data_IF_277279877320
#
_entry.id   IF_277279877320
#
_cell.length_a   1.000
_cell.length_b   1.000
_cell.length_c   1.000
_cell.angle_alpha   90.00
_cell.angle_beta   90.00
_cell.angle_gamma   90.00
#
_symmetry.space_group_name_H-M   'P 1'
#
loop_
_entity.id
_entity.type
_entity.pdbx_description
1 polymer ?
#
# COMPACT_ATOMS: atom_id res chain seq x y z
N UNK A 1 -16.60 14.79 37.29
CA UNK A 1 -14.77 14.30 37.13
C UNK A 1 -14.39 13.21 36.76
N UNK A 2 -14.65 12.75 35.31
CA UNK A 2 -13.92 11.21 34.43
C UNK A 2 -13.12 11.23 34.07
N UNK A 3 -12.33 10.17 34.91
CA UNK A 3 -10.61 10.00 34.51
C UNK A 3 -11.20 8.79 33.43
N UNK A 4 -10.54 8.49 31.77
CA UNK A 4 -10.46 7.63 31.34
C UNK A 4 -9.59 6.28 31.94
N UNK A 5 -10.64 5.30 31.68
CA UNK A 5 -9.96 3.98 31.98
C UNK A 5 -9.42 3.46 30.96
N UNK A 6 -7.42 3.24 31.40
CA UNK A 6 -7.05 2.69 30.73
C UNK A 6 -7.19 0.76 30.14
N UNK A 7 -7.24 1.19 29.05
CA UNK A 7 -7.09 -0.51 28.41
C UNK A 7 -5.75 -0.99 28.64
N UNK A 8 -5.65 -1.40 29.77
CA UNK A 8 -4.55 -2.63 29.88
C UNK A 8 -4.48 -3.76 28.57
N UNK A 9 -4.03 -3.83 27.56
CA UNK A 9 -4.09 -5.45 26.80
C UNK A 9 -2.70 -6.12 27.22
N UNK A 10 -3.34 -7.13 28.00
CA UNK A 10 -2.65 -7.84 28.42
C UNK A 10 -1.39 -8.78 26.74
N UNK A 11 -1.11 -8.20 26.57
CA UNK A 11 0.03 -8.70 25.75
C UNK A 11 0.44 -10.22 26.22
N UNK A 12 -0.70 -11.36 25.55
CA UNK A 12 0.34 -12.64 25.71
C UNK A 12 2.03 -12.75 25.31
N UNK A 13 2.70 -13.56 26.65
CA UNK A 13 3.85 -13.56 26.86
C UNK A 13 4.46 -14.54 25.41
N UNK A 14 4.73 -13.27 24.57
CA UNK A 14 5.38 -14.54 23.61
C UNK A 14 6.72 -14.93 23.74
N UNK A 15 6.66 -16.76 23.88
CA UNK A 15 7.62 -17.31 23.84
C UNK A 15 8.76 -16.62 22.43
N UNK A 16 9.43 -16.42 22.41
CA UNK A 16 10.52 -16.66 21.20
C UNK A 16 10.51 -18.16 20.60
N UNK A 17 9.61 -18.30 19.54
CA UNK A 17 9.79 -19.80 19.09
C UNK A 17 10.88 -19.16 17.70
N UNK A 18 12.05 -19.96 18.34
CA UNK A 18 12.78 -20.26 16.74
C UNK A 18 12.34 -20.36 15.81
N UNK A 19 12.07 -20.26 14.69
CA UNK A 19 11.76 -21.04 13.41
C UNK A 19 13.03 -21.98 13.21
N UNK A 20 12.62 -23.49 12.71
CA UNK A 20 14.06 -24.39 12.61
C UNK A 20 14.44 -23.66 11.22
N UNK A 21 15.79 -23.23 10.68
CA UNK A 21 16.00 -22.73 9.30
C UNK A 21 15.99 -24.03 8.61
N UNK A 22 15.37 -22.76 7.77
CA UNK A 22 14.88 -23.63 6.15
C UNK A 22 15.84 -23.50 5.37
N UNK A 23 16.30 -25.16 5.06
CA UNK A 23 17.20 -25.18 4.43
C UNK A 23 17.35 -24.46 2.80
N UNK A 24 16.39 -24.14 2.40
CA UNK A 24 16.24 -23.16 1.32
C UNK A 24 16.84 -21.43 1.50
N UNK A 25 17.63 -20.67 1.35
CA UNK A 25 17.38 -19.19 1.68
C UNK A 25 16.30 -18.66 0.73
N UNK A 26 15.10 -19.08 0.66
CA UNK A 26 13.87 -18.28 0.15
C UNK A 26 13.96 -17.04 0.46
N UNK A 27 13.65 -15.84 -0.49
CA UNK A 27 13.71 -14.81 -0.04
C UNK A 27 12.24 -15.11 0.89
N UNK A 28 12.57 -14.06 2.00
CA UNK A 28 11.29 -14.04 3.31
C UNK A 28 10.16 -13.37 2.23
N UNK A 29 9.11 -13.76 2.23
CA UNK A 29 7.88 -13.09 1.59
C UNK A 29 7.82 -11.77 2.41
N UNK A 30 7.84 -11.10 0.86
CA UNK A 30 7.70 -9.65 0.88
C UNK A 30 6.61 -8.84 2.04
N UNK A 31 7.21 -8.22 2.66
CA UNK A 31 6.68 -7.22 3.99
C UNK A 31 6.18 -5.97 3.52
N UNK A 32 4.73 -6.05 3.24
CA UNK A 32 4.18 -4.51 2.70
C UNK A 32 3.59 -4.40 4.19
N UNK A 33 3.24 -3.19 4.00
CA UNK A 33 3.11 -2.16 5.28
C UNK A 33 2.15 -0.55 4.53
N UNK A 34 1.17 -0.77 5.47
CA UNK A 34 0.26 -0.52 4.53
C UNK A 34 -0.23 0.83 5.95
N UNK A 35 0.58 2.38 5.35
CA UNK A 35 0.53 3.32 6.30
C UNK A 35 0.32 5.10 5.03
N UNK A 36 -0.49 6.10 6.28
CA UNK A 36 -0.01 7.27 5.99
C UNK A 36 0.33 7.94 6.23
N UNK A 37 0.97 8.08 7.58
CA UNK A 37 1.78 8.78 8.86
C UNK A 37 3.04 8.98 8.18
N UNK A 38 3.32 10.46 7.65
CA UNK A 38 4.28 11.21 7.34
C UNK A 38 5.66 10.86 7.89
N UNK A 39 5.13 11.99 9.29
CA UNK A 39 6.14 11.99 10.44
C UNK A 39 7.28 10.45 11.16
N UNK A 40 5.97 9.36 11.26
CA UNK A 40 6.34 8.26 11.66
C UNK A 40 6.81 7.05 10.92
N UNK A 41 5.58 6.84 10.23
CA UNK A 41 5.20 5.72 9.59
C UNK A 41 5.95 5.55 8.13
N UNK A 42 6.14 6.70 7.79
CA UNK A 42 6.76 6.39 5.73
C UNK A 42 8.58 6.31 6.15
N UNK A 43 8.64 7.31 7.30
CA UNK A 43 10.38 6.59 7.57
C UNK A 43 10.40 5.12 7.36
N UNK A 44 9.16 3.99 8.49
CA UNK A 44 9.43 2.90 8.40
C UNK A 44 9.36 2.07 7.77
N UNK A 45 8.43 2.77 6.54
CA UNK A 45 8.02 1.93 5.09
C UNK A 45 9.56 2.33 4.35
N UNK A 46 9.92 3.51 4.47
CA UNK A 46 11.66 3.74 3.37
C UNK A 46 12.68 2.90 3.88
N UNK A 47 12.90 2.75 5.36
CA UNK A 47 14.00 1.71 5.68
C UNK A 47 13.36 0.29 5.69
N UNK A 48 12.54 -0.09 5.40
CA UNK A 48 12.09 -1.55 5.78
C UNK A 48 10.89 -2.53 5.04
N UNK A 49 10.10 -1.76 4.47
CA UNK A 49 9.16 -2.13 3.30
C UNK A 49 9.51 -2.72 2.31
N UNK A 50 9.21 -4.28 1.80
CA UNK A 50 9.30 -4.03 0.48
C UNK A 50 7.98 -3.35 -0.20
N UNK A 51 7.08 -3.03 -0.06
CA UNK A 51 5.39 -2.47 -0.07
C UNK A 51 5.02 -1.50 0.34
N UNK A 52 5.25 -0.46 -0.14
CA UNK A 52 4.02 0.55 0.96
C UNK A 52 2.68 0.30 0.48
N UNK A 53 1.39 0.03 0.89
CA UNK A 53 0.21 0.38 0.57
C UNK A 53 -0.36 2.12 0.94
N UNK A 54 -0.67 2.65 0.03
CA UNK A 54 -0.64 4.42 0.51
C UNK A 54 -2.11 4.32 0.38
N UNK A 55 -2.39 5.38 1.66
CA UNK A 55 -3.86 6.28 1.39
C UNK A 55 -3.74 8.22 1.08
N UNK A 56 -4.93 7.99 0.76
CA UNK A 56 -5.43 9.78 0.71
C UNK A 56 -5.79 10.24 -1.28
N UNK A 57 -6.01 11.49 -1.05
CA UNK A 57 -6.08 12.08 -2.34
C UNK A 57 -5.36 12.19 -3.36
N UNK A 58 -5.60 12.24 -4.62
CA UNK A 58 -4.51 12.61 -6.12
C UNK A 58 -2.91 13.27 -5.54
N UNK A 59 -3.87 14.52 -5.19
CA UNK A 59 -2.65 15.02 -4.82
C UNK A 59 -1.81 14.62 -3.81
N UNK A 60 -2.60 14.47 -2.57
CA UNK A 60 -1.79 13.53 -1.22
C UNK A 60 -0.43 12.74 -1.48
N UNK A 61 -1.21 11.36 -2.90
CA UNK A 61 -0.47 10.27 -3.39
C UNK A 61 0.66 10.68 -3.52
N UNK A 62 0.61 12.03 -4.91
CA UNK A 62 2.00 12.23 -5.62
C UNK A 62 3.02 12.65 -4.67
N UNK A 63 2.28 13.58 -3.54
CA UNK A 63 3.23 14.65 -2.43
C UNK A 63 4.30 13.33 -1.62
N UNK A 64 2.89 12.10 -1.54
CA UNK A 64 3.82 11.18 -0.43
C UNK A 64 4.63 10.25 -0.91
N UNK A 65 4.29 10.10 -2.47
CA UNK A 65 5.43 9.37 -3.29
C UNK A 65 7.14 9.71 -3.52
N UNK A 66 7.31 11.28 -3.48
CA UNK A 66 8.19 11.91 -3.35
C UNK A 66 8.80 11.76 -1.99
N UNK A 67 8.15 12.41 -1.23
CA UNK A 67 8.59 11.99 0.36
C UNK A 67 9.39 10.50 0.94
N UNK A 68 8.31 9.58 0.37
CA UNK A 68 8.95 8.57 -0.01
C UNK A 68 9.93 7.84 -0.31
N UNK A 69 10.26 8.68 -1.76
CA UNK A 69 11.73 8.45 -2.63
C UNK A 69 12.80 9.41 -1.44
N UNK A 70 12.78 10.88 -0.80
CA UNK A 70 13.84 11.42 -0.17
C UNK A 70 14.13 10.66 1.01
N UNK A 71 12.70 9.73 2.03
CA UNK A 71 12.86 9.36 2.97
C UNK A 71 14.21 7.63 2.65
N UNK A 72 13.99 7.22 1.79
CA UNK A 72 14.91 5.99 1.39
C UNK A 72 15.96 6.30 0.88
N UNK A 73 16.35 7.55 0.14
CA UNK A 73 17.77 7.96 -0.15
C UNK A 73 18.21 8.32 1.31
N UNK A 74 17.80 9.17 1.84
CA UNK A 74 17.94 9.52 3.12
C UNK A 74 18.57 8.44 4.20
N UNK A 75 17.66 7.51 4.20
CA UNK A 75 18.29 5.75 4.54
C UNK A 75 19.24 5.07 3.53
N UNK A 76 19.62 5.09 2.69
CA UNK A 76 20.84 4.86 2.45
C UNK A 76 19.82 3.41 1.03
N UNK A 77 19.05 3.62 1.01
CA UNK A 77 17.72 3.30 0.11
C UNK A 77 17.65 3.30 -1.13
N UNK A 78 17.86 2.33 -2.48
CA UNK A 78 17.08 3.17 -3.46
C UNK A 78 15.62 2.51 -3.50
N UNK A 79 14.81 3.54 -3.67
CA UNK A 79 13.76 3.68 -4.06
C UNK A 79 13.01 2.94 -4.74
N UNK A 80 13.43 2.36 -5.57
CA UNK A 80 12.78 1.79 -6.71
C UNK A 80 12.65 0.62 -6.11
N UNK A 81 12.96 0.39 -4.58
CA UNK A 81 13.21 -1.35 -4.42
C UNK A 81 11.60 -1.27 -3.11
N UNK A 82 10.80 -0.14 -3.45
CA UNK A 82 9.83 -0.28 -2.35
C UNK A 82 8.44 -0.24 -3.85
N UNK A 83 7.94 -1.07 -4.09
CA UNK A 83 6.87 -1.34 -4.72
C UNK A 83 5.49 -0.63 -4.06
N UNK A 84 5.00 0.30 -5.21
CA UNK A 84 4.01 1.13 -4.25
C UNK A 84 2.47 0.68 -4.84
N UNK A 85 1.78 0.44 -3.70
CA UNK A 85 0.37 0.24 -4.00
C UNK A 85 -0.79 1.34 -3.74
N UNK A 86 -1.77 0.53 -3.68
CA UNK A 86 -3.33 1.56 -3.76
C UNK A 86 -4.21 1.32 -4.35
N UNK A 87 -5.43 1.42 -3.61
CA UNK A 87 -7.07 0.82 -3.77
C UNK A 87 -7.31 1.88 -5.16
N UNK A 88 -7.96 0.95 -5.87
CA UNK A 88 -8.68 1.44 -6.68
C UNK A 88 -10.26 1.17 -6.79
N UNK A 89 -11.43 1.80 -6.20
CA UNK A 89 -12.43 1.83 -6.34
C UNK A 89 -13.39 1.67 -7.26
N UNK A 90 -13.57 0.31 -8.11
CA UNK A 90 -14.70 0.14 -9.27
C UNK A 90 -15.96 0.92 -8.78
N UNK A 91 -16.53 1.14 -7.98
CA UNK A 91 -17.63 1.54 -7.98
C UNK A 91 -18.26 3.15 -7.82
N UNK A 92 -17.07 3.88 -8.98
CA UNK A 92 -17.16 4.90 -9.55
C UNK A 92 -16.99 5.03 -11.02
N UNK A 93 -17.53 6.37 -11.67
CA UNK A 93 -18.07 6.29 -12.96
C UNK A 93 -16.37 5.76 -13.77
N UNK A 94 -16.75 5.29 -14.89
CA UNK A 94 -15.55 5.07 -15.77
C UNK A 94 -14.59 5.93 -16.29
N UNK A 95 -15.09 7.02 -16.53
CA UNK A 95 -14.21 7.93 -16.27
C UNK A 95 -13.18 8.52 -15.08
N UNK A 96 -13.31 8.46 -14.05
CA UNK A 96 -12.94 8.78 -12.92
C UNK A 96 -11.95 7.45 -12.25
N UNK A 97 -12.78 6.27 -12.86
CA UNK A 97 -11.41 4.86 -12.38
C UNK A 97 -10.24 5.56 -13.54
N UNK A 98 -10.44 5.97 -15.10
CA UNK A 98 -9.27 5.73 -15.68
C UNK A 98 -8.53 6.85 -15.14
N UNK A 99 -9.21 8.39 -14.68
CA UNK A 99 -8.05 9.15 -14.00
C UNK A 99 -7.45 9.32 -12.90
N UNK A 100 -8.22 8.21 -11.88
CA UNK A 100 -7.32 7.93 -10.53
C UNK A 100 -5.99 6.86 -11.15
N UNK A 101 -6.61 5.88 -11.66
CA UNK A 101 -5.16 4.90 -12.40
C UNK A 101 -3.81 5.88 -13.11
N UNK A 102 -4.56 7.02 -13.98
CA UNK A 102 -3.24 7.55 -14.57
C UNK A 102 -2.59 8.25 -13.61
N UNK A 103 -3.54 8.81 -12.86
CA UNK A 103 -2.95 9.57 -11.60
C UNK A 103 -1.93 8.87 -10.59
N UNK A 104 -2.34 7.48 -10.56
CA UNK A 104 -1.53 6.38 -9.45
C UNK A 104 -0.03 6.02 -10.20
N UNK A 105 -0.49 6.10 -12.03
CA UNK A 105 0.49 5.40 -12.41
C UNK A 105 1.80 6.93 -12.95
N UNK A 106 1.12 8.50 -12.71
CA UNK A 106 2.35 9.29 -12.89
C UNK A 106 2.73 9.70 -11.96
N UNK A 107 2.39 9.25 -10.49
CA UNK A 107 2.54 9.05 -9.03
C UNK A 107 3.79 7.53 -8.96
N UNK A 108 4.64 7.06 -9.50
CA UNK A 108 5.06 5.64 -9.67
C UNK A 108 4.01 4.63 -8.86
N UNK A 109 2.51 4.19 -8.92
CA UNK A 109 2.16 3.52 -8.49
C UNK A 109 2.26 2.31 -9.13
N UNK A 110 2.59 1.19 -9.14
CA UNK A 110 2.92 0.01 -9.84
C UNK A 110 2.16 -1.29 -9.17
N UNK A 111 1.32 -0.95 -8.19
CA UNK A 111 0.09 -1.98 -7.80
C UNK A 111 -1.29 -1.52 -7.61
N UNK A 112 -2.36 -1.81 -7.94
CA UNK A 112 -3.27 -1.61 -8.13
C UNK A 112 -4.17 -2.42 -7.31
N UNK A 113 -5.21 -2.27 -5.96
CA UNK A 113 -5.99 -3.60 -5.50
C UNK A 113 -7.30 -2.47 -6.03
N UNK A 114 -7.51 -3.34 -7.19
CA UNK A 114 -9.39 -3.05 -7.30
C UNK A 114 -9.89 -3.68 -6.26
N UNK A 115 -11.05 -2.91 -5.58
CA UNK A 115 -11.81 -2.69 -4.84
C UNK A 115 -12.59 -3.58 -5.20
N UNK A 116 -14.00 -4.49 -4.37
CA UNK A 116 -15.07 -5.10 -4.53
C UNK A 116 -16.25 -4.12 -5.02
N UNK A 117 -16.56 -3.88 -5.82
CA UNK A 117 -17.77 -3.09 -6.40
C UNK A 117 -19.01 -3.54 -5.84
N UNK A 118 -19.65 -2.30 -5.11
CA UNK A 118 -21.17 -2.68 -4.09
C UNK A 118 -21.87 -3.26 -5.41
N UNK A 119 -22.00 -2.82 -6.98
CA UNK A 119 -22.70 -3.57 -7.98
C UNK A 119 -22.38 -4.70 -8.26
N UNK A 120 -21.78 -5.49 -7.70
CA UNK A 120 -21.16 -7.09 -7.57
C UNK A 120 -20.87 -7.05 -9.16
N UNK A 121 -20.52 -8.63 -9.18
CA UNK A 121 -19.63 -9.54 -9.89
C UNK A 121 -19.67 -8.76 -11.26
N UNK A 122 -21.17 -8.19 -11.76
CA UNK A 122 -21.24 -7.72 -13.20
C UNK A 122 -20.67 -6.49 -13.35
N UNK A 123 -19.91 -5.45 -12.67
CA UNK A 123 -19.73 -4.44 -12.56
C UNK A 123 -17.74 -4.91 -12.32
N UNK A 124 -16.98 -5.69 -12.12
CA UNK A 124 -16.20 -6.28 -12.13
C UNK A 124 -15.94 -7.01 -13.14
N UNK A 125 -16.77 -7.57 -14.13
CA UNK A 125 -16.40 -8.30 -15.24
C UNK A 125 -16.36 -6.87 -16.52
N UNK A 126 -17.29 -5.69 -16.14
CA UNK A 126 -17.11 -4.67 -16.89
C UNK A 126 -15.57 -4.20 -16.89
N UNK A 127 -15.14 -3.77 -15.80
CA UNK A 127 -13.95 -3.58 -15.49
C UNK A 127 -12.87 -3.98 -15.99
N UNK A 128 -13.03 -5.33 -16.01
CA UNK A 128 -11.68 -6.49 -16.77
C UNK A 128 -12.05 -6.55 -18.21
N UNK A 129 -12.99 -6.10 -18.95
CA UNK A 129 -13.48 -6.03 -20.06
C UNK A 129 -13.25 -4.75 -21.01
N UNK A 130 -13.59 -3.98 -19.98
CA UNK A 130 -13.50 -2.06 -21.40
C UNK A 130 -12.62 -1.47 -20.51
N UNK A 131 -11.59 -1.51 -18.81
CA UNK A 131 -11.06 -0.95 -18.27
C UNK A 131 -9.44 -1.06 -17.95
N UNK A 132 -9.41 -2.45 -17.94
CA UNK A 132 -8.06 -3.16 -17.45
C UNK A 132 -7.29 -3.06 -18.49
N UNK A 133 -7.82 -3.59 -19.75
CA UNK A 133 -6.63 -3.41 -20.76
C UNK A 133 -5.81 -2.15 -21.62
N UNK A 134 -6.38 -1.12 -20.89
CA UNK A 134 -5.95 0.49 -20.73
C UNK A 134 -5.23 0.31 -19.70
N UNK A 135 -5.35 -0.03 -18.91
CA UNK A 135 -4.11 0.41 -17.84
C UNK A 135 -3.29 -0.81 -17.81
N UNK A 136 -2.93 -1.85 -18.63
CA UNK A 136 -1.85 -2.82 -18.49
C UNK A 136 -1.27 -2.73 -19.60
N UNK A 137 -1.80 -1.78 -20.84
CA UNK A 137 -0.76 -1.58 -22.16
C UNK A 137 0.35 -0.17 -21.46
#
# INVERSE_FOLDING_TARGET
>A
DHRPSELQGTALPARRRQLPPTADPKPHPPIWIGASGEQLMLPIVARRADAWHAFGSDQSMAAKSRLLDELAEKAGRDPRRILRSASLSLSRPWDQVRRRAAHLRDAGFGYLIAEWPSEGKKRLEEFVEKVMPELVS
#
